data_IF_242460580412
#
_entry.id   IF_242460580412
#
_cell.length_a   1.000
_cell.length_b   1.000
_cell.length_c   1.000
_cell.angle_alpha   90.00
_cell.angle_beta   90.00
_cell.angle_gamma   90.00
#
_symmetry.space_group_name_H-M   'P 1'
#
loop_
_entity.id
_entity.type
_entity.pdbx_description
1 polymer ?
#
# COMPACT_ATOMS: atom_id res chain seq x y z
N UNK A 1 12.80 81.27 51.92
CA UNK A 1 13.04 81.70 51.19
C UNK A 1 13.92 81.30 49.94
N UNK A 2 13.31 81.64 48.70
CA UNK A 2 14.22 81.31 47.27
C UNK A 2 14.44 79.80 46.94
N UNK A 3 14.18 79.49 46.01
CA UNK A 3 13.26 79.47 44.59
C UNK A 3 12.99 78.20 44.44
N UNK A 4 11.85 78.20 43.70
CA UNK A 4 11.72 78.62 41.95
C UNK A 4 12.59 77.80 40.94
N UNK A 5 11.94 77.15 40.08
CA UNK A 5 11.15 76.80 38.84
C UNK A 5 12.37 76.05 37.96
N UNK A 6 12.54 75.62 36.79
CA UNK A 6 11.16 75.03 36.13
C UNK A 6 10.96 73.98 34.93
N UNK A 7 9.97 73.52 34.23
CA UNK A 7 10.15 72.79 32.95
C UNK A 7 10.14 72.05 32.34
N UNK A 8 9.74 70.73 32.01
CA UNK A 8 8.51 71.40 30.82
C UNK A 8 8.11 69.76 29.87
N UNK A 9 6.12 70.50 29.42
CA UNK A 9 5.61 70.27 28.28
C UNK A 9 5.68 68.65 27.80
N UNK A 10 4.64 69.16 26.63
CA UNK A 10 4.21 67.98 25.89
C UNK A 10 3.45 67.32 25.92
N UNK A 11 2.24 66.90 26.49
CA UNK A 11 1.25 65.77 25.29
C UNK A 11 1.61 65.89 24.25
N UNK A 12 1.25 64.25 23.76
CA UNK A 12 0.67 64.75 22.52
C UNK A 12 -0.31 63.25 22.14
N UNK A 13 -1.46 63.20 21.36
CA UNK A 13 -2.25 62.43 21.53
C UNK A 13 -1.78 60.83 20.80
N UNK A 14 -2.41 59.81 21.08
CA UNK A 14 -2.15 58.41 20.50
C UNK A 14 -3.22 58.02 19.29
N UNK A 15 -2.53 58.10 17.88
CA UNK A 15 -3.39 57.75 16.88
C UNK A 15 -3.65 56.03 17.02
N UNK A 16 -4.71 55.53 16.59
CA UNK A 16 -4.61 53.88 16.67
C UNK A 16 -4.22 53.52 15.41
N UNK A 17 -2.95 52.40 15.71
CA UNK A 17 -2.36 51.98 14.09
C UNK A 17 -3.36 51.38 13.74
N UNK A 18 -3.83 51.76 12.14
CA UNK A 18 -3.77 51.19 11.30
C UNK A 18 -3.13 49.39 10.47
N UNK A 19 -3.74 48.06 10.50
CA UNK A 19 -3.00 47.24 10.03
C UNK A 19 -2.58 47.83 8.27
N UNK A 20 -1.73 46.84 8.04
CA UNK A 20 -1.15 47.20 6.35
C UNK A 20 -1.95 46.27 5.42
N UNK A 21 -2.61 46.76 4.19
CA UNK A 21 -3.78 46.34 3.20
C UNK A 21 -2.74 45.00 2.92
N UNK A 22 -4.15 44.02 2.59
CA UNK A 22 -3.88 42.30 2.11
C UNK A 22 -2.70 42.79 0.99
N UNK A 23 -1.57 41.87 0.99
CA UNK A 23 -0.42 41.67 -0.60
C UNK A 23 -1.79 40.95 -1.52
N UNK A 24 -1.53 41.65 -2.77
CA UNK A 24 -2.52 41.16 -4.00
C UNK A 24 -2.01 39.93 -4.24
N UNK A 25 -2.95 39.00 -4.68
CA UNK A 25 -2.45 37.81 -5.32
C UNK A 25 -1.49 37.83 -6.42
N UNK A 26 0.07 37.22 -6.44
CA UNK A 26 0.67 37.42 -7.60
C UNK A 26 0.29 36.85 -8.69
N UNK A 27 0.21 37.32 -9.88
CA UNK A 27 -0.28 36.86 -10.52
C UNK A 27 1.10 36.32 -11.97
N UNK A 28 0.51 34.76 -11.76
CA UNK A 28 1.78 33.88 -11.69
C UNK A 28 1.91 34.18 -13.31
N UNK A 29 3.38 33.62 -13.43
CA UNK A 29 4.12 34.10 -14.65
C UNK A 29 3.63 33.65 -15.32
N UNK A 30 4.00 34.44 -16.88
CA UNK A 30 3.05 33.83 -18.09
C UNK A 30 3.76 32.49 -18.07
N UNK A 31 3.77 31.18 -18.32
CA UNK A 31 4.37 29.84 -18.62
C UNK A 31 4.15 30.40 -20.32
N UNK A 32 5.46 30.31 -21.00
CA UNK A 32 6.05 29.84 -22.08
C UNK A 32 5.41 28.56 -22.28
N UNK A 33 4.73 28.47 -24.00
CA UNK A 33 4.16 27.77 -24.49
C UNK A 33 4.52 26.25 -24.53
N UNK A 34 6.22 26.28 -24.34
CA UNK A 34 6.52 25.52 -25.21
C UNK A 34 7.72 24.93 -23.83
N UNK A 35 7.19 24.99 -22.10
CA UNK A 35 7.62 24.96 -21.38
C UNK A 35 6.84 23.49 -20.74
N UNK A 36 7.79 22.28 -21.20
CA UNK A 36 7.14 20.79 -20.54
C UNK A 36 6.74 20.83 -19.10
N UNK A 37 5.28 20.75 -18.73
CA UNK A 37 5.09 20.26 -17.43
C UNK A 37 6.10 19.38 -16.79
N UNK A 38 5.80 19.58 -15.34
CA UNK A 38 6.78 19.50 -14.13
C UNK A 38 6.25 17.52 -14.24
N UNK A 39 5.01 17.53 -14.38
CA UNK A 39 4.62 16.25 -13.74
C UNK A 39 4.54 15.24 -14.96
N UNK A 40 3.99 16.04 -16.25
CA UNK A 40 4.34 14.91 -17.28
C UNK A 40 5.89 14.61 -17.48
N UNK A 41 6.36 15.34 -16.97
CA UNK A 41 8.05 14.72 -17.52
C UNK A 41 8.30 13.94 -16.34
N UNK A 42 7.84 14.17 -15.41
CA UNK A 42 8.32 13.20 -14.14
C UNK A 42 7.66 11.77 -14.54
N UNK A 43 6.53 11.69 -14.59
CA UNK A 43 5.80 10.54 -15.74
C UNK A 43 6.34 10.00 -16.69
N UNK A 44 7.02 10.70 -17.22
CA UNK A 44 7.69 10.29 -19.06
C UNK A 44 9.02 9.63 -18.27
N UNK A 45 9.45 10.12 -17.76
CA UNK A 45 11.03 9.41 -16.45
C UNK A 45 10.50 8.20 -15.94
N UNK A 46 9.55 8.38 -14.93
CA UNK A 46 9.18 6.96 -14.17
C UNK A 46 8.86 5.39 -15.52
N UNK A 47 8.34 6.27 -16.67
CA UNK A 47 7.76 4.99 -17.92
C UNK A 47 9.30 4.47 -18.54
N UNK A 48 9.82 5.06 -18.67
CA UNK A 48 11.63 5.13 -19.04
C UNK A 48 12.26 4.22 -18.30
N UNK A 49 12.23 4.86 -16.78
CA UNK A 49 12.88 4.15 -16.01
C UNK A 49 12.44 2.79 -15.12
N UNK A 50 11.11 2.02 -15.50
CA UNK A 50 10.70 1.20 -15.81
C UNK A 50 11.12 0.14 -16.50
N UNK A 51 10.88 0.20 -17.91
CA UNK A 51 10.92 -0.53 -18.96
C UNK A 51 12.72 -0.75 -19.06
N UNK A 52 12.99 0.12 -18.46
CA UNK A 52 15.15 -0.17 -18.87
C UNK A 52 15.42 -0.07 -16.86
N UNK A 53 15.45 -0.50 -16.44
CA UNK A 53 15.70 0.01 -15.09
C UNK A 53 17.58 0.34 -14.89
N UNK A 54 18.04 -0.68 -15.81
CA UNK A 54 19.53 0.30 -15.96
C UNK A 54 20.42 1.47 -16.25
N UNK A 55 18.88 1.94 -17.03
CA UNK A 55 19.45 3.62 -17.77
C UNK A 55 19.85 4.74 -16.78
N UNK A 56 21.07 4.59 -17.08
CA UNK A 56 21.85 5.47 -15.98
C UNK A 56 20.79 7.35 -17.05
N UNK A 57 21.19 8.76 -15.88
CA UNK A 57 20.92 9.95 -16.81
C UNK A 57 21.24 10.29 -17.89
N UNK A 58 22.53 9.78 -18.76
CA UNK A 58 22.34 10.03 -19.94
C UNK A 58 21.53 9.48 -20.97
N UNK A 59 21.46 7.68 -20.93
CA UNK A 59 20.83 7.16 -22.04
C UNK A 59 19.09 7.50 -21.64
N UNK A 60 18.53 7.71 -20.35
CA UNK A 60 17.39 8.38 -19.98
C UNK A 60 17.11 9.59 -20.72
N UNK A 61 17.89 10.74 -20.65
CA UNK A 61 17.65 12.03 -21.23
C UNK A 61 17.52 11.95 -22.86
N UNK A 62 18.38 10.81 -23.12
CA UNK A 62 18.51 11.00 -24.99
C UNK A 62 16.87 10.05 -24.87
N UNK A 63 16.74 9.24 -24.31
CA UNK A 63 15.11 8.53 -24.66
C UNK A 63 14.09 9.84 -24.47
N UNK A 64 14.09 10.80 -23.26
CA UNK A 64 13.21 11.52 -23.26
C UNK A 64 13.26 12.53 -24.35
N UNK A 65 14.32 12.83 -24.93
CA UNK A 65 14.42 13.76 -26.01
C UNK A 65 14.42 12.71 -27.62
N UNK A 66 14.06 11.84 -27.44
CA UNK A 66 13.85 10.97 -28.61
C UNK A 66 11.64 10.70 -28.87
N UNK A 67 11.87 11.35 -27.68
CA UNK A 67 10.27 11.00 -27.77
C UNK A 67 9.46 12.37 -28.31
N UNK A 68 10.40 13.48 -28.86
CA UNK A 68 10.01 14.04 -29.62
C UNK A 68 9.16 15.52 -29.11
N UNK A 69 8.51 16.35 -30.11
CA UNK A 69 7.45 17.05 -29.34
C UNK A 69 7.98 18.31 -28.19
N UNK A 70 7.33 18.87 -27.44
CA UNK A 70 8.09 19.09 -26.12
C UNK A 70 9.10 18.66 -25.54
N UNK A 71 8.85 17.73 -25.90
CA UNK A 71 10.39 17.02 -25.07
C UNK A 71 11.63 17.36 -25.43
N UNK A 72 11.65 17.53 -26.97
CA UNK A 72 12.76 17.82 -27.68
C UNK A 72 13.87 18.68 -27.36
N UNK A 73 13.48 19.39 -26.26
CA UNK A 73 13.85 20.73 -26.00
C UNK A 73 14.52 20.73 -24.05
N UNK A 74 14.29 20.23 -24.32
CA UNK A 74 14.35 19.37 -22.44
C UNK A 74 15.56 19.60 -22.09
N UNK A 75 16.19 20.02 -21.31
CA UNK A 75 18.05 19.81 -21.00
C UNK A 75 18.06 19.11 -20.34
N UNK A 76 19.55 18.21 -20.20
CA UNK A 76 19.62 17.97 -19.22
C UNK A 76 20.18 17.66 -17.85
N UNK A 77 20.08 18.86 -17.41
CA UNK A 77 20.22 19.39 -16.21
C UNK A 77 18.99 19.05 -15.71
N UNK A 78 17.77 19.26 -15.83
CA UNK A 78 16.66 19.18 -15.70
C UNK A 78 16.08 17.82 -15.44
N UNK A 79 16.42 16.92 -16.42
CA UNK A 79 16.04 15.33 -16.32
C UNK A 79 16.89 15.01 -15.25
N UNK A 80 18.15 15.29 -14.96
CA UNK A 80 19.10 14.93 -13.87
C UNK A 80 18.77 15.44 -12.79
N UNK A 81 18.32 16.58 -12.34
CA UNK A 81 17.70 17.13 -10.79
C UNK A 81 16.15 16.08 -10.92
N UNK A 82 15.42 15.55 -11.63
CA UNK A 82 14.26 15.23 -11.46
C UNK A 82 14.50 13.25 -11.03
N UNK A 83 15.62 12.88 -11.91
CA UNK A 83 15.75 11.43 -11.51
C UNK A 83 16.24 11.62 -10.30
N UNK A 84 17.36 12.40 -9.84
CA UNK A 84 17.56 12.62 -8.10
C UNK A 84 16.79 12.95 -6.64
N UNK A 85 15.51 13.89 -7.75
CA UNK A 85 14.31 13.90 -6.89
C UNK A 85 13.79 12.98 -6.47
N UNK A 86 13.82 11.87 -7.80
CA UNK A 86 12.62 10.57 -7.42
C UNK A 86 13.78 9.27 -6.68
N UNK A 87 15.12 9.60 -6.50
CA UNK A 87 16.36 8.45 -5.67
C UNK A 87 16.31 7.74 -6.58
N UNK A 88 16.25 8.23 -8.09
CA UNK A 88 16.59 6.81 -9.04
C UNK A 88 17.84 6.44 -9.91
N UNK A 89 19.12 7.55 -8.98
CA UNK A 89 20.56 7.81 -9.59
C UNK A 89 21.21 7.61 -8.61
N UNK A 90 20.67 6.33 -7.59
CA UNK A 90 21.98 6.21 -7.02
C UNK A 90 23.21 5.15 -7.58
N UNK A 91 24.49 4.84 -7.54
CA UNK A 91 24.98 4.45 -8.28
C UNK A 91 24.79 3.21 -7.37
N UNK A 92 24.42 1.69 -7.74
CA UNK A 92 24.54 0.68 -7.29
C UNK A 92 26.00 0.28 -7.60
N UNK A 93 26.60 1.31 -6.49
CA UNK A 93 28.03 0.98 -6.20
C UNK A 93 27.81 -0.30 -5.38
N UNK A 94 28.47 -1.52 -5.88
CA UNK A 94 28.87 -2.49 -4.81
C UNK A 94 29.26 -2.27 -3.56
N UNK A 95 29.08 -1.83 -2.58
CA UNK A 95 29.44 -2.29 -1.40
C UNK A 95 28.14 -2.30 -0.19
N UNK A 96 27.51 -3.37 -0.04
CA UNK A 96 27.51 -3.94 1.27
C UNK A 96 27.09 -5.89 1.22
N UNK A 97 28.50 -6.27 0.99
CA UNK A 97 28.52 -7.69 1.51
C UNK A 97 28.81 -7.56 3.05
N UNK A 98 27.28 -7.38 3.34
CA UNK A 98 27.15 -8.09 4.78
C UNK A 98 26.74 -9.90 4.64
N UNK A 99 27.66 -10.52 5.20
CA UNK A 99 27.31 -11.55 4.93
C UNK A 99 26.26 -11.97 6.02
N UNK A 100 25.06 -12.32 4.59
CA UNK A 100 23.95 -12.97 5.23
C UNK A 100 24.28 -14.34 6.33
N UNK A 101 24.52 -14.39 7.57
CA UNK A 101 24.29 -15.40 8.21
C UNK A 101 23.10 -16.22 8.08
N UNK A 102 22.78 -17.18 7.01
CA UNK A 102 21.62 -18.14 7.42
C UNK A 102 22.49 -19.14 8.25
N UNK A 103 21.91 -18.31 9.43
CA UNK A 103 21.64 -19.79 10.83
C UNK A 103 20.38 -20.51 10.39
N UNK A 104 21.21 -21.61 9.96
CA UNK A 104 20.40 -22.77 10.05
C UNK A 104 20.21 -23.16 11.40
N UNK A 105 18.89 -23.19 11.62
CA UNK A 105 18.54 -23.49 12.55
C UNK A 105 17.60 -24.46 12.45
N UNK A 106 18.68 -25.79 12.62
CA UNK A 106 18.50 -27.30 12.29
C UNK A 106 19.64 -27.96 13.28
N UNK A 107 19.34 -28.56 14.70
CA UNK A 107 20.03 -29.24 15.09
C UNK A 107 20.32 -28.94 16.88
N UNK A 108 19.61 -30.29 16.98
CA UNK A 108 19.90 -30.31 18.74
C UNK A 108 18.95 -29.56 19.44
N UNK A 109 18.32 -29.92 20.22
CA UNK A 109 17.25 -29.91 20.92
C UNK A 109 16.39 -31.63 20.74
N UNK A 110 17.20 -32.70 21.92
CA UNK A 110 16.42 -33.67 22.70
C UNK A 110 16.06 -32.91 23.45
N UNK A 111 14.49 -32.92 23.88
CA UNK A 111 13.53 -32.69 25.11
C UNK A 111 12.70 -33.82 24.66
N UNK A 112 12.94 -34.55 25.82
CA UNK A 112 12.86 -36.35 26.52
C UNK A 112 11.27 -35.21 27.35
N UNK A 113 10.16 -34.93 27.43
CA UNK A 113 9.02 -35.19 28.63
C UNK A 113 7.81 -36.26 28.86
N UNK A 114 8.61 -36.70 29.11
CA UNK A 114 7.79 -37.96 29.94
C UNK A 114 6.76 -36.88 31.04
N UNK A 115 5.50 -36.48 31.08
CA UNK A 115 5.24 -35.69 32.28
C UNK A 115 3.64 -35.32 31.96
N UNK A 116 2.55 -36.40 31.99
CA UNK A 116 1.26 -35.71 31.91
C UNK A 116 0.93 -34.89 33.14
N UNK A 117 -0.13 -34.31 32.88
CA UNK A 117 -1.29 -33.23 33.44
C UNK A 117 -2.55 -33.17 32.26
N UNK A 118 -3.03 -33.73 32.08
CA UNK A 118 -4.81 -33.71 31.87
C UNK A 118 -5.21 -31.89 32.27
N UNK A 119 -5.57 -31.16 31.05
CA UNK A 119 -6.60 -30.61 31.19
C UNK A 119 -7.73 -30.46 30.26
N UNK A 120 -8.48 -31.30 30.04
CA UNK A 120 -9.69 -31.29 29.64
C UNK A 120 -10.16 -29.86 29.14
N UNK A 121 -9.77 -29.07 28.62
CA UNK A 121 -10.83 -27.48 27.97
C UNK A 121 -11.40 -28.10 26.51
N UNK A 122 -12.58 -28.10 26.24
CA UNK A 122 -13.21 -28.62 24.82
C UNK A 122 -13.00 -27.34 23.96
N UNK A 123 -13.19 -27.51 22.60
CA UNK A 123 -13.24 -26.83 21.48
C UNK A 123 -12.17 -26.70 20.81
N UNK A 124 -11.13 -27.33 19.71
CA UNK A 124 -10.70 -26.65 18.74
C UNK A 124 -10.77 -27.88 17.45
N UNK A 125 -11.82 -28.45 16.90
CA UNK A 125 -11.96 -29.20 15.43
C UNK A 125 -11.90 -28.22 14.34
N UNK A 126 -11.41 -26.71 14.73
CA UNK A 126 -11.17 -25.91 13.78
C UNK A 126 -10.16 -26.02 12.63
N UNK A 127 -10.56 -26.51 11.37
CA UNK A 127 -10.36 -26.27 10.22
C UNK A 127 -9.44 -25.32 9.64
N UNK A 128 -8.42 -24.98 10.20
CA UNK A 128 -7.06 -24.03 9.25
C UNK A 128 -6.65 -24.27 8.27
N UNK A 129 -6.90 -23.41 7.17
CA UNK A 129 -6.48 -23.69 6.20
C UNK A 129 -5.61 -22.74 5.45
N UNK A 130 -4.07 -22.84 4.83
CA UNK A 130 -3.13 -22.07 4.38
C UNK A 130 -3.46 -21.34 2.89
N UNK A 131 -3.22 -19.61 2.99
CA UNK A 131 -3.18 -19.25 1.89
C UNK A 131 -1.94 -18.77 2.00
N UNK A 132 -1.36 -18.31 0.40
CA UNK A 132 -0.04 -17.61 0.32
C UNK A 132 -0.20 -16.70 0.23
N UNK A 133 0.15 -15.27 0.79
CA UNK A 133 0.07 -13.84 0.69
C UNK A 133 0.78 -13.35 -1.02
N UNK A 134 -0.07 -11.91 -0.99
CA UNK A 134 0.33 -11.29 -2.29
C UNK A 134 0.55 -12.60 -3.14
N UNK A 135 -0.56 -12.88 -3.87
CA UNK A 135 -0.45 -14.29 -4.70
C UNK A 135 -1.35 -12.86 -5.95
N UNK A 136 -0.57 -12.90 -7.48
CA UNK A 136 -0.96 -12.06 -8.15
C UNK A 136 -2.18 -12.72 -8.90
N UNK A 137 -3.67 -12.07 -9.22
CA UNK A 137 -4.71 -12.15 -9.66
C UNK A 137 -4.54 -12.87 -11.10
N UNK A 138 -3.68 -13.10 -11.59
CA UNK A 138 -3.35 -13.75 -12.76
C UNK A 138 -2.29 -14.88 -12.71
N UNK A 139 -2.27 -15.89 -12.35
CA UNK A 139 -1.46 -17.27 -13.28
C UNK A 139 -1.47 -17.52 -14.56
N UNK A 140 -1.87 -17.03 -15.33
CA UNK A 140 -2.07 -17.61 -16.55
C UNK A 140 -0.92 -16.65 -17.37
N UNK A 141 -0.25 -16.92 -18.52
CA UNK A 141 0.51 -16.33 -19.11
C UNK A 141 0.19 -15.11 -20.25
N UNK A 142 -1.18 -15.28 -20.29
CA UNK A 142 -1.91 -14.53 -21.74
C UNK A 142 -2.85 -13.52 -21.39
N UNK A 143 -2.83 -12.97 -19.99
CA UNK A 143 -3.69 -11.91 -19.97
C UNK A 143 -3.35 -10.26 -19.59
N UNK A 144 -3.66 -10.11 -20.90
CA UNK A 144 -2.14 -8.37 -20.14
C UNK A 144 -3.07 -7.04 -18.86
N UNK A 145 -3.94 -7.88 -18.15
CA UNK A 145 -5.12 -7.18 -17.51
C UNK A 145 -4.31 -7.26 -16.18
N UNK A 146 -2.76 -7.49 -15.51
CA UNK A 146 -2.46 -7.23 -14.56
C UNK A 146 -3.45 -6.38 -13.32
N UNK A 147 -4.29 -6.81 -12.47
CA UNK A 147 -5.16 -5.73 -11.60
C UNK A 147 -4.00 -5.49 -10.69
N UNK A 148 -3.03 -4.18 -11.11
CA UNK A 148 -2.32 -3.68 -9.75
C UNK A 148 -3.22 -2.52 -8.85
N UNK A 149 -3.16 -3.73 -7.70
CA UNK A 149 -4.05 -3.18 -6.33
C UNK A 149 -2.68 -2.16 -5.79
N UNK A 150 -3.31 -0.95 -5.57
CA UNK A 150 -2.37 0.11 -4.97
C UNK A 150 -2.91 -0.83 -3.51
N UNK A 151 -1.55 -0.68 -3.15
CA UNK A 151 -1.89 -1.38 -1.41
C UNK A 151 -1.86 0.10 -0.43
N UNK A 152 -2.78 0.94 0.42
CA UNK A 152 -2.98 2.06 0.97
C UNK A 152 -1.88 1.46 2.36
N UNK A 153 -1.36 2.10 3.23
CA UNK A 153 -1.08 2.57 4.72
C UNK A 153 -1.85 3.48 5.24
N UNK A 154 -2.57 2.67 5.14
CA UNK A 154 -3.99 3.26 6.30
C UNK A 154 -3.72 2.82 7.50
N UNK A 155 -3.05 3.08 8.73
CA UNK A 155 -3.08 2.28 10.08
C UNK A 155 -4.31 2.46 10.53
N UNK A 156 -5.25 2.80 10.18
CA UNK A 156 -6.48 2.61 11.08
C UNK A 156 -7.40 1.71 11.28
N UNK A 157 -7.12 0.68 12.12
CA UNK A 157 -8.02 -0.27 12.52
C UNK A 157 -7.76 -1.54 12.29
N UNK A 158 -6.77 -2.49 12.87
CA UNK A 158 -7.17 -3.99 12.59
C UNK A 158 -8.46 -4.14 13.20
N UNK A 159 -9.30 -5.28 12.38
CA UNK A 159 -10.38 -5.95 12.89
C UNK A 159 -9.86 -6.95 13.33
N UNK A 160 -9.57 -7.16 14.82
CA UNK A 160 -9.57 -8.47 15.84
C UNK A 160 -10.52 -8.50 16.50
N UNK A 161 -11.05 -10.14 16.79
CA UNK A 161 -11.90 -10.39 17.79
C UNK A 161 -11.35 -11.91 18.06
N UNK A 162 -12.40 -12.80 18.91
CA UNK A 162 -11.93 -13.59 19.32
C UNK A 162 -11.23 -15.30 18.98
N UNK A 163 -10.85 -14.86 17.60
CA UNK A 163 -10.48 -16.52 16.70
C UNK A 163 -9.47 -15.57 16.34
N UNK A 164 -9.12 -14.36 16.17
CA UNK A 164 -8.19 -13.74 15.31
C UNK A 164 -8.51 -12.77 14.38
N UNK A 165 -7.19 -12.34 13.60
CA UNK A 165 -7.82 -11.00 12.59
C UNK A 165 -9.14 -10.94 11.90
N UNK A 166 -10.07 -10.62 11.41
CA UNK A 166 -10.84 -10.43 10.24
C UNK A 166 -10.63 -10.13 8.76
N UNK A 167 -10.63 -11.06 7.81
CA UNK A 167 -10.52 -10.76 6.52
C UNK A 167 -12.24 -10.93 5.79
N UNK A 168 -11.94 -9.87 4.83
CA UNK A 168 -12.65 -9.53 3.77
C UNK A 168 -12.60 -10.21 2.86
N UNK A 169 -13.49 -11.70 2.26
CA UNK A 169 -13.19 -12.29 1.17
C UNK A 169 -14.80 -12.21 -0.02
N UNK A 170 -14.23 -11.84 -0.98
CA UNK A 170 -14.93 -11.32 -1.89
C UNK A 170 -15.00 -12.47 -3.36
N UNK A 171 -16.00 -12.73 -4.05
CA UNK A 171 -16.24 -14.08 -4.70
C UNK A 171 -16.98 -13.38 -6.29
N UNK A 172 -16.35 -13.69 -6.93
CA UNK A 172 -17.10 -13.11 -8.21
C UNK A 172 -18.31 -13.99 -8.60
N UNK A 173 -18.90 -13.19 -9.33
CA UNK A 173 -20.66 -13.75 -9.59
C UNK A 173 -20.24 -13.81 -11.06
N UNK A 174 -20.49 -14.77 -11.41
CA UNK A 174 -20.92 -15.09 -13.06
C UNK A 174 -22.34 -14.53 -13.59
N UNK A 175 -22.03 -14.42 -15.16
CA UNK A 175 -23.33 -13.65 -15.72
C UNK A 175 -24.88 -14.14 -15.89
N UNK A 176 -24.37 -15.54 -15.37
CA UNK A 176 -25.99 -16.37 -14.79
C UNK A 176 -26.15 -16.16 -13.26
N UNK A 177 -25.63 -15.54 -11.98
CA UNK A 177 -25.94 -15.30 -10.87
C UNK A 177 -24.91 -16.41 -9.71
N UNK A 178 -24.68 -17.48 -10.56
CA UNK A 178 -23.92 -18.03 -10.04
C UNK A 178 -22.52 -17.67 -9.47
N UNK A 179 -22.18 -18.47 -8.63
CA UNK A 179 -20.60 -17.87 -7.96
C UNK A 179 -19.56 -18.59 -8.45
N UNK A 180 -18.14 -17.72 -9.00
CA UNK A 180 -17.44 -18.63 -10.20
C UNK A 180 -16.89 -19.24 -9.27
N UNK A 181 -16.82 -21.06 -10.01
CA UNK A 181 -15.49 -21.44 -9.22
C UNK A 181 -14.24 -21.29 -10.49
N UNK A 182 -13.95 -20.89 -11.43
CA UNK A 182 -12.71 -20.67 -11.64
C UNK A 182 -11.86 -19.21 -11.28
N UNK A 183 -12.24 -18.26 -11.24
CA UNK A 183 -12.26 -17.29 -10.94
C UNK A 183 -11.49 -17.19 -8.73
N UNK A 184 -10.04 -16.44 -9.04
CA UNK A 184 -9.77 -15.92 -8.17
C UNK A 184 -10.65 -15.45 -7.33
N UNK A 185 -10.51 -15.85 -5.84
CA UNK A 185 -11.22 -15.00 -4.79
C UNK A 185 -10.30 -13.91 -4.42
N UNK A 186 -11.11 -12.60 -4.18
CA UNK A 186 -9.81 -11.49 -3.49
C UNK A 186 -10.18 -11.90 -1.58
N UNK A 187 -8.95 -11.83 -1.12
CA UNK A 187 -8.63 -11.70 -0.01
C UNK A 187 -8.26 -10.31 0.56
N UNK A 188 -8.81 -9.83 2.05
CA UNK A 188 -8.04 -8.48 2.20
C UNK A 188 -8.45 -7.88 4.01
N UNK A 189 -8.10 -7.65 4.85
CA UNK A 189 -8.00 -7.09 5.57
C UNK A 189 -8.55 -5.86 6.08
N UNK A 190 -9.39 -5.57 6.64
CA UNK A 190 -9.63 -4.05 7.13
C UNK A 190 -8.71 -2.81 6.64
N UNK A 191 -7.51 -2.80 7.13
CA UNK A 191 -6.03 -2.04 6.82
C UNK A 191 -5.77 -1.91 5.68
N UNK A 192 -6.57 -2.90 5.06
CA UNK A 192 -5.51 -3.41 3.27
C UNK A 192 -4.45 -3.52 3.15
N UNK A 193 -3.83 -3.26 4.61
CA UNK A 193 -2.26 -3.82 4.68
C UNK A 193 -1.87 -5.19 4.22
N UNK A 194 -3.11 -6.15 4.20
CA UNK A 194 -2.96 -7.55 3.96
C UNK A 194 -3.88 -8.00 3.11
N UNK A 195 -3.21 -8.38 1.54
CA UNK A 195 -4.40 -9.00 0.43
C UNK A 195 -3.59 -9.63 -0.20
N UNK A 196 -4.64 -10.59 -0.48
CA UNK A 196 -4.19 -11.67 -1.90
C UNK A 196 -4.79 -12.14 -2.74
N UNK A 197 -4.92 -13.27 -3.53
CA UNK A 197 -6.02 -13.59 -3.94
C UNK A 197 -6.03 -15.33 -3.96
N UNK A 198 -7.20 -15.87 -3.12
CA UNK A 198 -7.36 -17.23 -2.98
C UNK A 198 -7.54 -17.75 -4.32
N UNK A 199 -6.41 -18.03 -5.21
CA UNK A 199 -6.62 -19.34 -6.08
C UNK A 199 -7.39 -20.62 -6.29
N UNK A 200 -8.03 -21.06 -7.27
CA UNK A 200 -8.88 -22.71 -7.25
C UNK A 200 -7.87 -23.69 -7.16
N UNK A 201 -6.82 -23.50 -6.99
CA UNK A 201 -5.42 -24.28 -6.58
C UNK A 201 -5.34 -24.89 -5.06
N UNK A 202 -5.57 -22.84 -4.64
CA UNK A 202 -5.60 -23.39 -2.97
C UNK A 202 -6.48 -24.35 -2.46
N UNK A 203 -6.19 -25.27 -1.19
CA UNK A 203 -7.08 -26.43 -0.53
C UNK A 203 -7.51 -25.00 0.63
N UNK A 204 -7.59 -24.02 0.42
CA UNK A 204 -8.75 -23.04 1.52
C UNK A 204 -9.80 -22.41 0.10
N UNK A 205 -9.66 -22.27 -1.12
CA UNK A 205 -10.66 -22.15 -2.19
C UNK A 205 -11.80 -22.90 -1.93
N UNK A 206 -11.89 -24.21 -1.95
CA UNK A 206 -13.48 -24.63 -2.08
C UNK A 206 -14.26 -25.00 -1.14
N UNK A 207 -13.55 -24.73 0.55
CA UNK A 207 -13.95 -24.72 1.74
C UNK A 207 -14.38 -23.19 1.92
N UNK A 208 -13.98 -22.19 1.61
CA UNK A 208 -13.94 -20.17 1.63
C UNK A 208 -15.61 -20.58 0.55
N UNK A 209 -15.31 -20.85 -0.25
CA UNK A 209 -16.00 -20.91 -1.46
C UNK A 209 -17.81 -21.00 -1.18
N UNK A 210 -17.68 -22.44 -0.47
CA UNK A 210 -19.00 -23.14 -0.20
C UNK A 210 -19.72 -22.42 0.75
N UNK A 211 -18.65 -21.90 1.84
CA UNK A 211 -19.00 -20.63 3.21
C UNK A 211 -19.69 -19.47 2.66
N UNK A 212 -19.10 -19.02 1.93
CA UNK A 212 -19.60 -17.60 0.75
C UNK A 212 -20.97 -18.19 0.18
N UNK A 213 -20.94 -18.86 -0.48
CA UNK A 213 -21.87 -19.51 -0.89
C UNK A 213 -23.45 -19.56 0.10
N UNK A 214 -23.35 -20.58 1.31
CA UNK A 214 -24.28 -20.18 2.17
C UNK A 214 -24.54 -19.61 2.70
N UNK A 215 -23.91 -18.71 3.28
CA UNK A 215 -23.56 -17.62 3.88
C UNK A 215 -22.99 -16.10 4.08
N UNK A 216 -22.93 -16.14 2.95
CA UNK A 216 -22.13 -14.83 2.34
C UNK A 216 -23.59 -13.95 1.43
N UNK A 217 -22.70 -12.42 1.78
CA UNK A 217 -23.81 -11.48 1.48
C UNK A 217 -23.52 -10.34 0.11
N UNK A 218 -24.46 -10.57 -0.60
CA UNK A 218 -24.44 -9.72 -2.14
C UNK A 218 -23.78 -8.38 -1.77
N UNK A 219 -22.86 -7.97 -2.61
CA UNK A 219 -22.22 -7.07 -2.22
C UNK A 219 -22.74 -5.71 -3.16
N UNK A 220 -23.13 -4.66 -3.36
CA UNK A 220 -23.51 -3.31 -3.30
C UNK A 220 -22.39 -3.01 -5.12
N UNK A 221 -21.50 -4.09 -5.46
CA UNK A 221 -21.17 -3.84 -7.07
C UNK A 221 -21.14 -5.16 -7.60
N UNK A 222 -22.21 -6.41 -7.02
CA UNK A 222 -21.80 -6.95 -7.58
C UNK A 222 -20.78 -8.01 -6.97
N UNK A 223 -21.02 -9.45 -6.94
CA UNK A 223 -20.02 -10.34 -5.96
C UNK A 223 -20.79 -10.56 -5.02
N UNK A 224 -20.59 -12.00 -4.14
CA UNK A 224 -20.78 -11.79 -2.80
C UNK A 224 -19.12 -11.99 -2.06
N UNK A 225 -20.00 -12.16 -0.54
CA UNK A 225 -18.70 -11.59 0.00
C UNK A 225 -18.91 -12.07 1.73
N UNK A 226 -17.95 -12.16 2.72
CA UNK A 226 -18.02 -12.53 3.80
C UNK A 226 -17.14 -12.41 4.60
N UNK A 227 -17.21 -12.34 5.80
CA UNK A 227 -15.98 -12.22 6.68
C UNK A 227 -15.26 -13.44 7.26
N UNK A 228 -14.32 -13.46 7.31
CA UNK A 228 -13.20 -14.99 8.42
C UNK A 228 -12.13 -14.23 9.12
N UNK A 229 -12.42 -15.65 9.73
CA UNK A 229 -11.14 -15.64 10.84
C UNK A 229 -9.79 -15.64 10.02
N UNK A 230 -9.05 -14.96 10.35
CA UNK A 230 -7.58 -15.00 9.88
C UNK A 230 -6.37 -15.26 10.80
N UNK A 231 -5.10 -15.78 10.73
CA UNK A 231 -4.48 -15.62 11.47
C UNK A 231 -3.05 -15.82 10.45
N UNK A 232 -2.13 -14.71 10.87
CA UNK A 232 -1.22 -14.26 9.83
C UNK A 232 0.19 -14.86 11.33
N UNK A 233 1.07 -15.81 10.16
CA UNK A 233 2.24 -16.17 10.84
C UNK A 233 3.75 -15.36 10.03
N UNK A 234 3.98 -14.46 10.37
CA UNK A 234 5.37 -13.67 9.96
C UNK A 234 6.32 -14.60 9.36
N UNK A 235 6.52 -15.81 10.04
CA UNK A 235 7.81 -16.52 10.05
C UNK A 235 7.65 -17.42 8.77
N UNK A 236 6.43 -18.02 8.73
CA UNK A 236 6.10 -18.76 7.14
C UNK A 236 5.48 -17.85 6.22
N UNK A 237 5.51 -16.38 6.34
CA UNK A 237 4.72 -15.61 5.56
C UNK A 237 3.74 -15.99 4.49
N UNK A 238 2.39 -17.14 5.66
CA UNK A 238 1.38 -17.89 5.45
C UNK A 238 0.37 -17.05 6.08
N UNK A 239 -1.01 -17.02 5.62
CA UNK A 239 -2.32 -16.65 5.88
C UNK A 239 -3.08 -17.94 5.83
N UNK A 240 -3.50 -18.19 7.36
CA UNK A 240 -4.41 -19.40 7.47
C UNK A 240 -6.06 -18.58 7.93
N UNK A 241 -6.64 -19.39 7.28
CA UNK A 241 -7.95 -19.10 7.27
C UNK A 241 -8.56 -19.81 8.00
N UNK A 242 -9.68 -19.87 8.66
CA UNK A 242 -10.62 -20.67 9.41
C UNK A 242 -11.91 -20.74 8.65
N UNK A 243 -12.28 -22.55 8.16
CA UNK A 243 -13.27 -22.49 6.88
C UNK A 243 -14.18 -23.32 7.49
N UNK A 244 -14.12 -23.28 8.53
CA UNK A 244 -15.47 -23.97 9.48
C UNK A 244 -16.93 -22.70 9.75
N UNK A 245 -16.08 -21.80 10.51
CA UNK A 245 -16.71 -20.90 11.14
C UNK A 245 -16.21 -19.10 10.40
N UNK A 246 -17.62 -18.52 9.85
CA UNK A 246 -17.36 -17.09 9.38
C UNK A 246 -16.95 -16.20 10.46
N UNK A 247 -16.43 -14.84 10.27
CA UNK A 247 -16.34 -13.69 11.46
C UNK A 247 -17.89 -13.20 11.17
N UNK A 248 -18.14 -12.42 12.24
CA UNK A 248 -19.03 -11.55 12.11
C UNK A 248 -19.29 -10.42 11.25
N UNK A 249 -20.42 -10.19 11.16
CA UNK A 249 -20.71 -9.18 9.50
C UNK A 249 -19.75 -8.01 9.78
N UNK A 250 -19.11 -7.38 9.29
CA UNK A 250 -18.03 -5.99 9.70
C UNK A 250 -18.72 -4.85 8.52
N UNK A 251 -18.52 -3.60 9.00
CA UNK A 251 -19.59 -2.47 8.13
C UNK A 251 -18.10 -1.44 7.44
N UNK A 252 -17.24 -2.18 6.55
CA UNK A 252 -16.42 -2.04 5.44
C UNK A 252 -16.56 -2.09 4.42
#
# INVERSE_FOLDING_TARGET
>A
MVGASPKTNDSAPHTPKQSPPRSSPSRSPFRSPDDVDADELTALIKAIKFAHPDYGVKRMHDKVVSHGGKFARVPFKRVKRYMHRLGMNSPSGEEDKTPVKLMTVGGNSKSLREGSVDVAGATDDMVWLPVKLDEPASKLEDFPYQAVIRMTTNEEGDAEGSLGEIYKIQVAVESDGSLSTIHPMLVYNKARSRKTFLHPDSPAYLPVQRLVTAQGKIGAVGGSKAYFWGRYFKIEDMLYINTEKIAPAQKW
#
